data_IF_753003383555
#
_entry.id   IF_753003383555
#
_cell.length_a   1.000
_cell.length_b   1.000
_cell.length_c   1.000
_cell.angle_alpha   90.00
_cell.angle_beta   90.00
_cell.angle_gamma   90.00
#
_symmetry.space_group_name_H-M   'P 1'
#
loop_
_entity.id
_entity.type
_entity.pdbx_description
1 polymer ?
2 non-polymer ?
3 non-polymer ?
4 non-polymer ?
5 water ?
#
# COMPACT_ATOMS: atom_id res chain seq x y z
N UNK A 1 -24.82 -1.68 -19.37
CA UNK A 1 -24.80 -1.91 -20.81
C UNK A 1 -23.39 -2.14 -21.37
N UNK A 2 -22.34 -1.69 -20.66
CA UNK A 2 -20.93 -1.84 -21.09
C UNK A 2 -20.49 -3.31 -20.94
N UNK A 3 -19.93 -3.87 -22.02
CA UNK A 3 -19.47 -5.26 -22.03
C UNK A 3 -18.21 -5.44 -21.17
N UNK A 4 -18.00 -6.69 -20.73
CA UNK A 4 -16.81 -7.09 -19.98
C UNK A 4 -15.60 -6.88 -20.91
N UNK A 5 -15.75 -7.24 -22.20
CA UNK A 5 -14.71 -7.06 -23.22
C UNK A 5 -14.24 -5.58 -23.26
N UNK A 6 -15.18 -4.62 -23.29
CA UNK A 6 -14.91 -3.17 -23.31
C UNK A 6 -14.20 -2.68 -22.02
N UNK A 7 -14.67 -3.11 -20.82
CA UNK A 7 -14.02 -2.74 -19.55
C UNK A 7 -12.58 -3.25 -19.52
N UNK A 8 -12.37 -4.52 -19.94
CA UNK A 8 -11.04 -5.13 -19.95
C UNK A 8 -10.12 -4.42 -20.93
N UNK A 9 -10.63 -4.08 -22.13
CA UNK A 9 -9.85 -3.34 -23.14
C UNK A 9 -9.46 -1.96 -22.63
N UNK A 10 -10.42 -1.23 -22.03
CA UNK A 10 -10.19 0.12 -21.48
C UNK A 10 -9.15 0.10 -20.37
N UNK A 11 -9.25 -0.82 -19.41
CA UNK A 11 -8.28 -0.84 -18.30
C UNK A 11 -6.90 -1.25 -18.80
N UNK A 12 -6.84 -2.24 -19.69
CA UNK A 12 -5.57 -2.66 -20.30
C UNK A 12 -4.91 -1.44 -20.98
N UNK A 13 -5.70 -0.62 -21.72
CA UNK A 13 -5.20 0.56 -22.43
C UNK A 13 -4.52 1.59 -21.51
N UNK A 14 -4.99 1.71 -20.25
CA UNK A 14 -4.39 2.66 -19.28
C UNK A 14 -2.96 2.27 -18.96
N UNK A 15 -2.70 0.96 -18.81
CA UNK A 15 -1.34 0.47 -18.55
C UNK A 15 -0.51 0.56 -19.84
N UNK A 16 -1.11 0.24 -21.01
CA UNK A 16 -0.44 0.31 -22.32
C UNK A 16 0.03 1.74 -22.61
N UNK A 17 -0.85 2.74 -22.38
CA UNK A 17 -0.54 4.15 -22.67
C UNK A 17 0.54 4.71 -21.75
N UNK A 18 0.66 4.13 -20.55
CA UNK A 18 1.70 4.52 -19.59
C UNK A 18 3.03 3.83 -19.93
N UNK A 19 3.05 2.98 -20.99
CA UNK A 19 4.22 2.23 -21.48
C UNK A 19 4.84 1.37 -20.37
N UNK A 20 3.99 0.73 -19.57
CA UNK A 20 4.42 -0.15 -18.49
C UNK A 20 3.66 -1.47 -18.57
N UNK A 21 3.91 -2.37 -17.61
CA UNK A 21 3.27 -3.69 -17.53
C UNK A 21 2.71 -3.76 -16.13
N UNK A 22 1.42 -4.03 -16.02
CA UNK A 22 0.80 -4.06 -14.71
C UNK A 22 -0.56 -4.69 -14.63
N UNK A 23 -1.04 -4.79 -13.39
CA UNK A 23 -2.36 -5.33 -13.03
C UNK A 23 -3.03 -4.47 -12.02
N UNK A 24 -4.35 -4.53 -11.98
CA UNK A 24 -5.18 -3.90 -10.97
C UNK A 24 -6.18 -4.97 -10.57
N UNK A 25 -6.14 -5.39 -9.31
CA UNK A 25 -7.05 -6.39 -8.78
C UNK A 25 -8.08 -5.68 -7.93
N UNK A 26 -9.36 -5.94 -8.21
CA UNK A 26 -10.46 -5.31 -7.49
C UNK A 26 -11.26 -6.41 -6.80
N UNK A 27 -11.70 -6.16 -5.56
CA UNK A 27 -12.47 -7.15 -4.84
C UNK A 27 -13.85 -6.61 -4.50
N UNK A 28 -14.89 -7.31 -4.94
CA UNK A 28 -16.28 -6.97 -4.66
C UNK A 28 -16.83 -8.14 -3.87
N UNK A 29 -16.97 -7.94 -2.57
CA UNK A 29 -17.37 -8.98 -1.64
C UNK A 29 -16.23 -9.99 -1.54
N UNK A 30 -16.49 -11.24 -1.94
CA UNK A 30 -15.46 -12.28 -1.94
C UNK A 30 -14.85 -12.52 -3.34
N UNK A 31 -15.40 -11.85 -4.39
CA UNK A 31 -14.95 -12.03 -5.77
C UNK A 31 -13.81 -11.09 -6.17
N UNK A 32 -12.70 -11.68 -6.64
CA UNK A 32 -11.51 -10.94 -7.11
C UNK A 32 -11.57 -10.82 -8.62
N UNK A 33 -11.44 -9.60 -9.14
CA UNK A 33 -11.40 -9.37 -10.58
C UNK A 33 -10.05 -8.79 -10.94
N UNK A 34 -9.38 -9.40 -11.92
CA UNK A 34 -8.04 -9.01 -12.35
C UNK A 34 -8.12 -8.28 -13.70
N UNK A 35 -7.58 -7.07 -13.76
CA UNK A 35 -7.58 -6.24 -14.98
C UNK A 35 -6.17 -5.75 -15.26
N UNK A 36 -5.96 -5.18 -16.44
CA UNK A 36 -4.65 -4.63 -16.80
C UNK A 36 -4.04 -5.22 -18.05
N UNK A 37 -2.74 -5.00 -18.25
CA UNK A 37 -2.08 -5.50 -19.46
C UNK A 37 -1.06 -6.60 -19.18
N UNK A 38 -0.94 -7.10 -17.93
CA UNK A 38 0.01 -8.18 -17.62
C UNK A 38 -0.59 -8.98 -16.48
N UNK A 39 -1.69 -9.70 -16.77
CA UNK A 39 -2.51 -10.42 -15.79
C UNK A 39 -1.74 -11.43 -14.94
N UNK A 40 -0.68 -12.04 -15.49
CA UNK A 40 0.15 -13.02 -14.76
C UNK A 40 0.89 -12.42 -13.56
N UNK A 41 0.94 -11.09 -13.42
CA UNK A 41 1.55 -10.44 -12.27
C UNK A 41 0.74 -10.68 -10.99
N UNK A 42 -0.57 -10.97 -11.11
CA UNK A 42 -1.51 -11.17 -9.98
C UNK A 42 -1.00 -12.10 -8.86
N UNK A 43 -0.34 -13.22 -9.20
CA UNK A 43 0.16 -14.15 -8.16
C UNK A 43 1.68 -14.21 -8.08
N UNK A 44 2.37 -13.18 -8.58
CA UNK A 44 3.84 -13.09 -8.48
C UNK A 44 4.21 -12.25 -7.26
N UNK A 45 5.33 -12.58 -6.60
CA UNK A 45 5.82 -11.90 -5.41
C UNK A 45 6.71 -10.74 -5.74
N UNK A 46 6.53 -9.62 -5.03
CA UNK A 46 7.33 -8.41 -5.16
C UNK A 46 7.54 -7.85 -3.78
N UNK A 47 8.59 -7.05 -3.61
CA UNK A 47 8.79 -6.39 -2.32
C UNK A 47 7.58 -5.45 -2.07
N UNK A 48 7.06 -5.35 -0.84
CA UNK A 48 5.91 -4.45 -0.62
C UNK A 48 6.30 -2.98 -0.69
N UNK A 49 7.61 -2.67 -0.53
CA UNK A 49 8.15 -1.30 -0.47
C UNK A 49 7.31 -0.50 0.54
N UNK A 50 6.93 0.76 0.24
CA UNK A 50 6.17 1.65 1.16
C UNK A 50 4.77 1.19 1.52
N UNK A 51 4.19 0.19 0.82
CA UNK A 51 2.86 -0.31 1.26
C UNK A 51 3.01 -0.95 2.65
N UNK A 52 4.24 -1.43 2.99
CA UNK A 52 4.52 -1.98 4.33
C UNK A 52 4.28 -0.94 5.44
N UNK A 53 4.29 0.36 5.12
CA UNK A 53 4.02 1.41 6.11
C UNK A 53 2.71 1.14 6.84
N UNK A 54 1.69 0.60 6.12
CA UNK A 54 0.39 0.31 6.74
C UNK A 54 0.54 -0.69 7.88
N UNK A 55 1.26 -1.78 7.63
CA UNK A 55 1.46 -2.81 8.64
C UNK A 55 2.46 -2.36 9.71
N UNK A 56 3.51 -1.62 9.30
CA UNK A 56 4.50 -1.07 10.22
C UNK A 56 3.78 -0.19 11.28
N UNK A 57 2.86 0.69 10.84
CA UNK A 57 2.07 1.58 11.71
C UNK A 57 1.15 0.80 12.65
N UNK A 58 0.47 -0.25 12.13
CA UNK A 58 -0.41 -1.10 12.95
C UNK A 58 0.41 -1.77 14.08
N UNK A 59 1.58 -2.35 13.73
CA UNK A 59 2.46 -3.03 14.68
C UNK A 59 2.95 -2.06 15.77
N UNK A 60 3.43 -0.89 15.33
CA UNK A 60 3.96 0.15 16.21
C UNK A 60 2.94 0.67 17.20
N UNK A 61 1.74 1.00 16.71
CA UNK A 61 0.65 1.51 17.54
C UNK A 61 0.12 0.46 18.52
N UNK A 62 -0.05 -0.80 18.05
CA UNK A 62 -0.56 -1.90 18.89
C UNK A 62 0.42 -2.20 20.02
N UNK A 63 1.73 -2.16 19.74
CA UNK A 63 2.76 -2.50 20.71
C UNK A 63 3.33 -1.29 21.46
N UNK A 64 2.59 -0.15 21.44
CA UNK A 64 2.92 1.09 22.16
C UNK A 64 4.33 1.62 21.88
N UNK A 65 4.76 1.49 20.62
CA UNK A 65 6.07 2.00 20.19
C UNK A 65 5.94 3.45 19.75
N UNK A 66 4.69 3.94 19.63
CA UNK A 66 4.36 5.30 19.24
C UNK A 66 2.89 5.60 19.53
N UNK A 67 2.53 6.89 19.50
CA UNK A 67 1.14 7.36 19.60
C UNK A 67 0.84 8.09 18.31
N UNK A 68 -0.44 8.36 18.02
CA UNK A 68 -0.83 9.06 16.78
C UNK A 68 -0.46 10.56 16.80
N UNK A 69 -0.24 11.16 17.99
CA UNK A 69 0.12 12.57 18.08
C UNK A 69 1.62 12.78 18.27
N UNK A 70 2.36 11.69 18.53
CA UNK A 70 3.82 11.75 18.73
C UNK A 70 4.54 12.36 17.53
N UNK A 71 5.39 13.35 17.79
CA UNK A 71 6.16 14.02 16.74
C UNK A 71 7.54 13.41 16.69
N UNK A 72 7.86 12.73 15.57
CA UNK A 72 9.16 12.12 15.30
C UNK A 72 10.04 13.24 14.78
N UNK A 73 11.05 13.61 15.56
CA UNK A 73 11.92 14.73 15.19
C UNK A 73 12.87 14.39 14.05
N UNK A 74 13.08 15.34 13.14
CA UNK A 74 14.08 15.19 12.08
C UNK A 74 15.45 15.34 12.77
N UNK A 75 16.37 14.39 12.51
CA UNK A 75 17.72 14.38 13.12
C UNK A 75 18.66 15.50 12.62
N UNK A 76 18.23 16.24 11.59
CA UNK A 76 19.05 17.32 11.07
C UNK A 76 19.96 16.90 9.93
N UNK A 77 19.96 15.60 9.58
CA UNK A 77 20.76 15.07 8.48
C UNK A 77 20.03 15.21 7.15
N UNK A 78 20.79 15.44 6.08
CA UNK A 78 20.25 15.59 4.73
C UNK A 78 19.44 14.36 4.32
N UNK A 79 18.27 14.61 3.69
CA UNK A 79 17.36 13.58 3.20
C UNK A 79 17.26 13.67 1.70
N UNK A 80 16.84 12.58 1.03
CA UNK A 80 16.67 12.55 -0.42
C UNK A 80 15.68 13.64 -0.87
N UNK A 81 14.64 13.91 -0.05
CA UNK A 81 13.58 14.88 -0.36
C UNK A 81 13.44 15.96 0.72
N UNK A 82 13.38 17.24 0.32
CA UNK A 82 13.29 18.34 1.31
C UNK A 82 12.08 18.26 2.25
N UNK A 83 10.93 17.75 1.76
CA UNK A 83 9.74 17.62 2.60
C UNK A 83 9.89 16.58 3.72
N UNK A 84 10.97 15.77 3.68
CA UNK A 84 11.25 14.79 4.73
C UNK A 84 12.13 15.39 5.81
N UNK A 85 12.68 16.59 5.55
CA UNK A 85 13.57 17.26 6.49
C UNK A 85 12.78 18.09 7.49
N UNK A 86 11.89 17.42 8.21
CA UNK A 86 11.03 18.04 9.20
C UNK A 86 10.52 17.00 10.19
N UNK A 87 9.95 17.50 11.29
CA UNK A 87 9.37 16.74 12.38
C UNK A 87 7.97 16.36 11.95
N UNK A 88 7.57 15.10 12.19
CA UNK A 88 6.25 14.66 11.76
C UNK A 88 5.69 13.52 12.56
N UNK A 89 4.36 13.40 12.54
CA UNK A 89 3.63 12.31 13.18
C UNK A 89 3.68 11.13 12.21
N UNK A 90 3.22 9.96 12.65
CA UNK A 90 3.11 8.78 11.79
C UNK A 90 2.18 9.05 10.60
N UNK A 91 1.09 9.78 10.86
CA UNK A 91 0.10 10.13 9.83
C UNK A 91 0.67 11.02 8.75
N UNK A 92 1.46 12.01 9.16
CA UNK A 92 2.13 12.93 8.22
C UNK A 92 3.19 12.16 7.44
N UNK A 93 3.94 11.25 8.13
CA UNK A 93 4.95 10.44 7.47
C UNK A 93 4.31 9.42 6.53
N UNK A 94 3.05 9.01 6.78
CA UNK A 94 2.32 8.10 5.88
C UNK A 94 1.99 8.84 4.56
N UNK A 95 1.44 10.07 4.65
CA UNK A 95 1.05 10.90 3.50
C UNK A 95 2.28 11.29 2.66
N UNK A 96 3.40 11.60 3.33
CA UNK A 96 4.63 11.97 2.64
C UNK A 96 5.48 10.78 2.31
N UNK A 97 5.06 9.58 2.79
CA UNK A 97 5.76 8.30 2.63
C UNK A 97 7.25 8.46 3.07
N UNK A 98 7.47 9.16 4.21
CA UNK A 98 8.81 9.43 4.74
C UNK A 98 9.40 8.19 5.40
N UNK A 99 10.28 7.49 4.67
CA UNK A 99 10.99 6.27 5.08
C UNK A 99 11.69 6.42 6.44
N UNK A 100 12.48 7.50 6.71
CA UNK A 100 13.20 7.55 8.01
C UNK A 100 12.34 7.40 9.25
N UNK A 101 11.11 7.96 9.22
CA UNK A 101 10.18 7.86 10.36
C UNK A 101 9.76 6.41 10.55
N UNK A 102 9.47 5.72 9.44
CA UNK A 102 9.03 4.32 9.52
C UNK A 102 10.21 3.37 9.81
N UNK A 103 11.44 3.79 9.50
CA UNK A 103 12.62 3.02 9.87
C UNK A 103 12.84 3.18 11.39
N UNK A 104 12.58 4.38 11.93
CA UNK A 104 12.68 4.62 13.38
C UNK A 104 11.64 3.75 14.10
N UNK A 105 10.39 3.75 13.60
CA UNK A 105 9.34 2.92 14.18
C UNK A 105 9.72 1.44 14.15
N UNK A 106 10.29 0.95 13.02
CA UNK A 106 10.71 -0.45 12.89
C UNK A 106 11.81 -0.78 13.93
N UNK A 107 12.77 0.13 14.11
CA UNK A 107 13.86 0.00 15.10
C UNK A 107 13.32 -0.06 16.53
N UNK A 108 12.25 0.73 16.83
CA UNK A 108 11.61 0.73 18.17
C UNK A 108 10.97 -0.62 18.42
N UNK A 109 10.26 -1.16 17.42
CA UNK A 109 9.64 -2.49 17.50
C UNK A 109 10.72 -3.56 17.71
N UNK A 110 11.82 -3.46 16.95
CA UNK A 110 12.92 -4.40 17.05
C UNK A 110 12.67 -5.65 16.24
N UNK A 111 13.75 -6.35 15.83
CA UNK A 111 13.69 -7.54 14.96
C UNK A 111 12.81 -8.68 15.49
N UNK A 112 12.98 -9.06 16.78
CA UNK A 112 12.23 -10.18 17.39
C UNK A 112 10.72 -9.94 17.34
N UNK A 113 10.25 -8.80 17.83
CA UNK A 113 8.82 -8.46 17.84
C UNK A 113 8.29 -8.25 16.42
N UNK A 114 9.08 -7.58 15.55
CA UNK A 114 8.65 -7.36 14.16
C UNK A 114 8.38 -8.70 13.46
N UNK A 115 9.33 -9.65 13.56
CA UNK A 115 9.18 -10.97 12.94
C UNK A 115 7.96 -11.73 13.48
N UNK A 116 7.74 -11.68 14.82
CA UNK A 116 6.60 -12.34 15.46
C UNK A 116 5.29 -11.74 14.95
N UNK A 117 5.22 -10.40 14.84
CA UNK A 117 4.01 -9.70 14.38
C UNK A 117 3.73 -9.91 12.91
N UNK A 118 4.79 -9.88 12.06
CA UNK A 118 4.65 -10.12 10.62
C UNK A 118 4.14 -11.56 10.38
N UNK A 119 4.66 -12.52 11.18
CA UNK A 119 4.24 -13.93 11.11
C UNK A 119 2.80 -14.07 11.62
N UNK A 120 2.44 -13.34 12.70
CA UNK A 120 1.10 -13.39 13.30
C UNK A 120 0.01 -12.90 12.34
N UNK A 121 0.29 -11.80 11.60
CA UNK A 121 -0.67 -11.26 10.64
C UNK A 121 -0.62 -12.03 9.33
N UNK A 122 0.45 -12.83 9.12
CA UNK A 122 0.62 -13.66 7.95
C UNK A 122 0.68 -12.77 6.67
N UNK A 123 1.58 -11.79 6.69
CA UNK A 123 1.74 -10.85 5.60
C UNK A 123 2.72 -11.38 4.55
N UNK A 124 2.25 -11.57 3.31
CA UNK A 124 3.07 -12.06 2.20
C UNK A 124 3.80 -13.35 2.51
N UNK A 125 5.11 -13.41 2.20
CA UNK A 125 5.90 -14.61 2.49
C UNK A 125 6.30 -14.68 4.00
N UNK A 126 5.96 -13.62 4.78
CA UNK A 126 6.16 -13.47 6.25
C UNK A 126 7.65 -13.49 6.70
N UNK A 127 8.64 -13.42 5.76
CA UNK A 127 10.07 -13.45 6.07
C UNK A 127 10.66 -12.04 6.15
N UNK A 128 11.25 -11.65 7.28
CA UNK A 128 11.84 -10.32 7.40
C UNK A 128 13.38 -10.37 7.50
N UNK A 129 13.95 -11.57 7.58
CA UNK A 129 15.39 -11.76 7.69
C UNK A 129 16.00 -11.17 8.95
N UNK A 130 17.23 -10.66 8.84
CA UNK A 130 18.02 -10.14 9.96
C UNK A 130 18.13 -8.60 10.08
N UNK A 131 17.69 -7.83 9.06
CA UNK A 131 17.78 -6.36 9.12
C UNK A 131 16.41 -5.73 9.33
N UNK A 132 16.15 -5.23 10.55
CA UNK A 132 14.84 -4.67 10.93
C UNK A 132 14.46 -3.37 10.17
N UNK A 133 15.43 -2.64 9.58
CA UNK A 133 15.14 -1.32 8.99
C UNK A 133 14.99 -1.28 7.47
N UNK A 134 15.11 -2.41 6.76
CA UNK A 134 14.99 -2.36 5.30
C UNK A 134 14.38 -3.60 4.65
N UNK A 135 13.91 -4.57 5.46
CA UNK A 135 13.38 -5.84 4.94
C UNK A 135 12.23 -5.72 3.95
N UNK A 136 11.45 -4.63 4.05
CA UNK A 136 10.30 -4.39 3.18
C UNK A 136 10.69 -3.65 1.91
N UNK A 137 11.93 -3.13 1.86
CA UNK A 137 12.44 -2.34 0.75
C UNK A 137 13.28 -3.14 -0.23
N UNK A 138 14.15 -4.04 0.27
CA UNK A 138 15.09 -4.79 -0.58
C UNK A 138 14.97 -6.32 -0.42
N UNK A 139 13.95 -6.75 0.30
CA UNK A 139 13.78 -8.17 0.59
C UNK A 139 14.35 -8.49 1.96
N UNK A 140 14.13 -9.70 2.52
CA UNK A 140 13.48 -10.87 1.91
C UNK A 140 11.96 -10.85 1.89
N UNK A 141 11.32 -9.83 2.51
CA UNK A 141 9.86 -9.75 2.55
C UNK A 141 9.28 -9.49 1.18
N UNK A 142 8.35 -10.36 0.75
CA UNK A 142 7.69 -10.25 -0.55
C UNK A 142 6.21 -10.58 -0.40
N UNK A 143 5.41 -10.07 -1.31
CA UNK A 143 3.95 -10.23 -1.29
C UNK A 143 3.43 -10.16 -2.71
N UNK A 144 2.30 -10.82 -2.98
CA UNK A 144 1.67 -10.78 -4.29
C UNK A 144 0.57 -9.73 -4.33
N UNK A 145 0.18 -9.25 -5.54
CA UNK A 145 -0.97 -8.33 -5.62
C UNK A 145 -2.26 -8.91 -5.05
N UNK A 146 -2.52 -10.24 -5.21
CA UNK A 146 -3.68 -10.90 -4.61
C UNK A 146 -3.60 -10.77 -3.07
N UNK A 147 -2.42 -11.05 -2.50
CA UNK A 147 -2.22 -10.91 -1.05
C UNK A 147 -2.39 -9.45 -0.59
N UNK A 148 -1.93 -8.47 -1.41
CA UNK A 148 -2.09 -7.04 -1.06
C UNK A 148 -3.57 -6.61 -1.05
N UNK A 149 -4.36 -7.02 -2.06
CA UNK A 149 -5.79 -6.66 -2.09
C UNK A 149 -6.55 -7.33 -0.92
N UNK A 150 -6.13 -8.57 -0.52
CA UNK A 150 -6.72 -9.29 0.63
C UNK A 150 -6.35 -8.63 1.93
N UNK A 151 -5.13 -8.06 2.01
CA UNK A 151 -4.69 -7.29 3.18
C UNK A 151 -5.55 -6.01 3.30
N UNK A 152 -5.74 -5.30 2.17
CA UNK A 152 -6.55 -4.07 2.08
C UNK A 152 -8.00 -4.36 2.50
N UNK A 153 -8.52 -5.52 2.09
CA UNK A 153 -9.87 -5.99 2.41
C UNK A 153 -10.00 -6.23 3.91
N UNK A 154 -8.97 -6.87 4.51
CA UNK A 154 -8.94 -7.15 5.96
C UNK A 154 -8.89 -5.86 6.74
N UNK A 155 -8.03 -4.92 6.35
CA UNK A 155 -7.91 -3.62 7.05
C UNK A 155 -9.19 -2.82 6.92
N UNK A 156 -9.76 -2.72 5.70
CA UNK A 156 -11.02 -1.99 5.48
C UNK A 156 -12.14 -2.48 6.38
N UNK A 157 -12.19 -3.81 6.64
CA UNK A 157 -13.24 -4.43 7.45
C UNK A 157 -12.82 -4.74 8.88
N UNK A 158 -11.66 -4.22 9.33
CA UNK A 158 -11.17 -4.39 10.71
C UNK A 158 -10.96 -5.87 11.09
N UNK A 159 -10.60 -6.69 10.09
CA UNK A 159 -10.42 -8.13 10.26
C UNK A 159 -9.00 -8.54 10.64
N UNK A 160 -8.04 -7.59 10.58
CA UNK A 160 -6.66 -7.90 10.96
C UNK A 160 -6.55 -8.18 12.46
N UNK A 161 -5.57 -9.00 12.93
CA UNK A 161 -5.49 -9.32 14.36
C UNK A 161 -4.86 -8.21 15.20
N UNK A 162 -5.55 -7.07 15.25
CA UNK A 162 -5.17 -5.89 16.03
C UNK A 162 -6.44 -5.34 16.64
N UNK A 163 -6.30 -4.46 17.66
CA UNK A 163 -7.44 -3.80 18.28
C UNK A 163 -8.17 -2.99 17.20
N UNK A 164 -9.50 -2.84 17.34
CA UNK A 164 -10.31 -2.04 16.42
C UNK A 164 -9.73 -0.61 16.38
N UNK A 165 -9.39 -0.04 17.55
CA UNK A 165 -8.82 1.31 17.66
C UNK A 165 -7.53 1.44 16.83
N UNK A 166 -6.62 0.44 16.92
CA UNK A 166 -5.36 0.41 16.16
C UNK A 166 -5.65 0.51 14.66
N UNK A 167 -6.58 -0.32 14.15
CA UNK A 167 -6.95 -0.33 12.74
C UNK A 167 -7.59 0.99 12.31
N UNK A 168 -8.48 1.55 13.15
CA UNK A 168 -9.13 2.85 12.87
C UNK A 168 -8.09 3.97 12.79
N UNK A 169 -7.09 3.97 13.69
CA UNK A 169 -6.02 4.97 13.74
C UNK A 169 -5.22 4.97 12.43
N UNK A 170 -4.82 3.77 11.96
CA UNK A 170 -4.05 3.64 10.71
C UNK A 170 -4.90 4.00 9.49
N UNK A 171 -6.18 3.59 9.47
CA UNK A 171 -7.08 3.91 8.37
C UNK A 171 -7.26 5.43 8.18
N UNK A 172 -7.33 6.19 9.29
CA UNK A 172 -7.42 7.66 9.24
C UNK A 172 -6.21 8.29 8.54
N UNK A 173 -5.04 7.61 8.59
CA UNK A 173 -3.80 8.08 7.95
C UNK A 173 -3.79 7.85 6.45
N UNK A 174 -4.72 7.03 5.95
CA UNK A 174 -4.69 6.61 4.56
C UNK A 174 -5.64 7.30 3.58
N UNK A 175 -6.43 8.31 4.01
CA UNK A 175 -7.35 9.00 3.10
C UNK A 175 -6.57 9.83 2.08
N UNK A 176 -6.66 9.47 0.79
CA UNK A 176 -5.89 10.17 -0.25
C UNK A 176 -6.77 10.97 -1.24
N UNK A 177 -8.07 10.64 -1.34
CA UNK A 177 -8.95 11.31 -2.31
C UNK A 177 -10.43 11.16 -1.94
N UNK A 178 -11.22 12.16 -2.31
CA UNK A 178 -12.67 12.16 -2.18
C UNK A 178 -13.25 12.51 -3.56
N UNK A 179 -14.02 11.59 -4.15
CA UNK A 179 -14.63 11.71 -5.49
C UNK A 179 -16.13 11.51 -5.27
N UNK A 180 -16.94 12.56 -5.54
CA UNK A 180 -18.39 12.60 -5.30
C UNK A 180 -18.66 12.29 -3.81
N UNK A 181 -19.26 11.15 -3.51
CA UNK A 181 -19.52 10.70 -2.13
C UNK A 181 -18.61 9.56 -1.72
N UNK A 182 -17.68 9.16 -2.62
CA UNK A 182 -16.73 8.06 -2.39
C UNK A 182 -15.42 8.56 -1.78
N UNK A 183 -14.88 7.79 -0.83
CA UNK A 183 -13.59 8.11 -0.20
C UNK A 183 -12.58 7.04 -0.60
N UNK A 184 -11.40 7.47 -1.04
CA UNK A 184 -10.35 6.53 -1.44
C UNK A 184 -9.26 6.54 -0.37
N UNK A 185 -9.03 5.35 0.21
CA UNK A 185 -8.00 5.10 1.22
C UNK A 185 -6.97 4.22 0.55
N UNK A 186 -5.70 4.64 0.52
CA UNK A 186 -4.67 3.83 -0.12
C UNK A 186 -3.27 4.22 0.31
N UNK A 187 -2.30 3.35 0.01
CA UNK A 187 -0.88 3.61 0.24
C UNK A 187 -0.16 3.17 -1.01
N UNK A 188 0.68 4.05 -1.54
CA UNK A 188 1.50 3.76 -2.70
C UNK A 188 2.81 3.10 -2.24
N UNK A 189 3.53 2.53 -3.21
CA UNK A 189 4.82 1.88 -2.97
C UNK A 189 5.64 1.95 -4.24
N UNK A 190 6.96 2.08 -4.08
CA UNK A 190 7.88 2.18 -5.21
C UNK A 190 9.20 1.51 -4.79
N UNK A 191 9.37 0.26 -5.21
CA UNK A 191 10.56 -0.52 -4.88
C UNK A 191 11.76 -0.06 -5.68
N UNK A 192 12.44 1.00 -5.21
CA UNK A 192 13.61 1.58 -5.87
C UNK A 192 14.91 0.80 -5.67
N UNK A 193 14.97 -0.02 -4.62
CA UNK A 193 16.15 -0.80 -4.29
C UNK A 193 16.19 -2.20 -4.87
N UNK A 194 15.30 -2.49 -5.82
CA UNK A 194 15.19 -3.78 -6.51
C UNK A 194 15.17 -3.58 -8.03
N UNK A 195 15.54 -4.62 -8.79
CA UNK A 195 15.55 -4.58 -10.25
C UNK A 195 14.77 -5.78 -10.81
N UNK A 196 13.68 -5.58 -11.59
CA UNK A 196 13.03 -4.29 -11.95
C UNK A 196 12.37 -3.62 -10.76
N UNK A 197 12.04 -2.32 -10.90
CA UNK A 197 11.40 -1.53 -9.85
C UNK A 197 9.90 -1.73 -9.87
N UNK A 198 9.32 -2.11 -8.73
CA UNK A 198 7.88 -2.36 -8.60
C UNK A 198 7.15 -1.08 -8.13
N UNK A 199 5.96 -0.87 -8.67
CA UNK A 199 5.08 0.23 -8.29
C UNK A 199 3.78 -0.34 -7.76
N UNK A 200 3.30 0.17 -6.60
CA UNK A 200 2.06 -0.27 -5.97
C UNK A 200 1.13 0.90 -5.67
N UNK A 201 -0.18 0.62 -5.57
CA UNK A 201 -1.21 1.49 -5.01
C UNK A 201 -2.27 0.54 -4.48
N UNK A 202 -2.27 0.36 -3.16
CA UNK A 202 -3.16 -0.61 -2.50
C UNK A 202 -4.06 0.10 -1.53
N UNK A 203 -5.34 -0.20 -1.61
CA UNK A 203 -6.29 0.40 -0.69
C UNK A 203 -7.71 -0.08 -0.92
N UNK A 204 -8.65 0.83 -0.69
CA UNK A 204 -10.07 0.54 -0.88
C UNK A 204 -10.86 1.81 -1.11
N UNK A 205 -12.01 1.65 -1.77
CA UNK A 205 -12.96 2.73 -1.98
C UNK A 205 -14.06 2.53 -0.94
N UNK A 206 -14.36 3.56 -0.15
CA UNK A 206 -15.50 3.51 0.75
C UNK A 206 -16.60 4.32 0.05
N UNK A 207 -17.63 3.64 -0.46
CA UNK A 207 -18.73 4.31 -1.15
C UNK A 207 -19.65 4.98 -0.13
N UNK A 208 -20.46 5.96 -0.57
CA UNK A 208 -21.39 6.75 0.27
C UNK A 208 -22.31 5.86 1.14
N UNK A 209 -22.76 4.74 0.57
CA UNK A 209 -23.65 3.74 1.21
C UNK A 209 -22.94 2.86 2.27
N UNK A 210 -21.61 2.99 2.38
CA UNK A 210 -20.82 2.23 3.34
C UNK A 210 -20.06 1.04 2.78
N UNK A 211 -20.37 0.63 1.53
CA UNK A 211 -19.70 -0.50 0.87
C UNK A 211 -18.21 -0.21 0.66
N UNK A 212 -17.36 -1.19 0.98
CA UNK A 212 -15.91 -1.06 0.82
C UNK A 212 -15.41 -1.95 -0.30
N UNK A 213 -14.76 -1.34 -1.31
CA UNK A 213 -14.24 -2.04 -2.48
C UNK A 213 -12.70 -1.96 -2.49
N UNK A 214 -12.04 -3.03 -1.99
CA UNK A 214 -10.57 -3.08 -1.99
C UNK A 214 -9.97 -3.20 -3.39
N UNK A 215 -8.73 -2.73 -3.54
CA UNK A 215 -8.02 -2.81 -4.82
C UNK A 215 -6.51 -2.86 -4.57
N UNK A 216 -5.77 -3.42 -5.54
CA UNK A 216 -4.32 -3.36 -5.52
C UNK A 216 -3.82 -3.24 -6.93
N UNK A 217 -3.15 -2.13 -7.21
CA UNK A 217 -2.50 -1.89 -8.50
C UNK A 217 -1.03 -2.29 -8.30
N UNK A 218 -0.47 -2.97 -9.29
CA UNK A 218 0.93 -3.39 -9.26
C UNK A 218 1.45 -3.28 -10.67
N UNK A 219 2.56 -2.55 -10.85
CA UNK A 219 3.17 -2.36 -12.17
C UNK A 219 4.68 -2.21 -12.08
N UNK A 220 5.34 -2.16 -13.24
CA UNK A 220 6.78 -1.93 -13.24
C UNK A 220 7.04 -0.42 -13.35
N UNK A 221 7.78 0.19 -12.40
CA UNK A 221 8.10 1.62 -12.50
C UNK A 221 9.31 1.76 -13.40
N UNK A 222 9.21 2.60 -14.44
CA UNK A 222 10.31 2.77 -15.41
C UNK A 222 11.02 4.11 -15.25
N UNK A 223 12.10 4.33 -16.04
CA UNK A 223 12.94 5.54 -16.00
C UNK A 223 12.15 6.80 -16.32
N UNK A 224 12.25 7.77 -15.42
CA UNK A 224 11.60 9.08 -15.55
C UNK A 224 10.09 9.06 -15.46
N UNK A 225 9.52 7.94 -14.96
CA UNK A 225 8.08 7.79 -14.79
C UNK A 225 7.66 8.57 -13.54
N UNK A 226 6.52 9.26 -13.62
CA UNK A 226 5.98 10.03 -12.50
C UNK A 226 5.24 9.07 -11.57
N UNK A 227 5.35 9.30 -10.26
CA UNK A 227 4.66 8.52 -9.24
C UNK A 227 3.15 8.55 -9.39
N UNK A 228 2.62 9.71 -9.86
CA UNK A 228 1.20 9.97 -10.09
C UNK A 228 0.54 9.06 -11.14
N UNK A 229 1.32 8.37 -11.99
CA UNK A 229 0.74 7.42 -12.97
C UNK A 229 -0.01 6.27 -12.25
N UNK A 230 0.46 5.87 -11.05
CA UNK A 230 -0.18 4.81 -10.27
C UNK A 230 -1.57 5.26 -9.85
N UNK A 231 -1.68 6.52 -9.38
CA UNK A 231 -2.95 7.14 -8.98
C UNK A 231 -3.87 7.34 -10.19
N UNK A 232 -3.30 7.86 -11.31
CA UNK A 232 -4.05 8.10 -12.55
C UNK A 232 -4.64 6.82 -13.12
N UNK A 233 -3.85 5.73 -13.20
CA UNK A 233 -4.36 4.45 -13.72
C UNK A 233 -5.45 3.90 -12.79
N UNK A 234 -5.22 3.96 -11.47
CA UNK A 234 -6.17 3.48 -10.47
C UNK A 234 -7.50 4.20 -10.58
N UNK A 235 -7.48 5.55 -10.54
CA UNK A 235 -8.72 6.34 -10.62
C UNK A 235 -9.47 6.09 -11.92
N UNK A 236 -8.76 6.03 -13.07
CA UNK A 236 -9.39 5.75 -14.36
C UNK A 236 -9.99 4.36 -14.42
N UNK A 237 -9.35 3.37 -13.77
CA UNK A 237 -9.86 1.99 -13.73
C UNK A 237 -11.12 1.90 -12.85
N UNK A 238 -11.09 2.54 -11.66
CA UNK A 238 -12.24 2.55 -10.74
C UNK A 238 -13.41 3.30 -11.33
N UNK A 239 -13.15 4.42 -12.05
CA UNK A 239 -14.18 5.21 -12.72
C UNK A 239 -14.79 4.41 -13.89
N UNK A 240 -13.95 3.70 -14.66
CA UNK A 240 -14.42 2.90 -15.81
C UNK A 240 -15.42 1.83 -15.36
N UNK A 241 -15.15 1.19 -14.20
CA UNK A 241 -15.99 0.14 -13.64
C UNK A 241 -17.19 0.66 -12.84
N UNK A 242 -17.30 1.99 -12.71
CA UNK A 242 -18.38 2.63 -11.98
C UNK A 242 -18.26 2.54 -10.46
N UNK A 243 -17.03 2.23 -9.94
CA UNK A 243 -16.76 2.12 -8.49
C UNK A 243 -16.74 3.54 -7.87
N UNK A 244 -16.28 4.53 -8.65
CA UNK A 244 -16.25 5.95 -8.28
C UNK A 244 -16.89 6.77 -9.40
X LIG B 1 15.55 -7.25 19.37
X LIG B 1 15.96 -8.00 20.57
X LIG B 1 15.16 -8.21 18.32
X LIG B 1 14.43 -6.37 19.69
X LIG B 1 16.68 -6.44 18.90
X LIG C 1 -10.69 -4.86 20.34
X LIG C 1 -9.84 -5.97 20.76
X LIG C 1 -10.72 -4.79 18.89
X LIG C 1 -12.06 -5.07 20.82
X LIG C 1 -10.18 -3.61 20.91
X LIG D 1 -18.96 -3.95 2.86
X LIG D 1 -18.88 -5.23 3.57
X LIG D 1 -17.75 -3.74 2.08
X LIG D 1 -20.12 -3.97 1.97
X LIG D 1 -19.12 -2.86 3.83
X LIG E 1 -4.43 -14.01 1.90
X LIG E 1 -3.30 -14.79 2.42
X LIG E 1 -4.20 -13.69 0.48
X LIG E 1 -5.67 -14.79 2.02
X LIG E 1 -4.60 -12.81 2.71
X LIG F 1 -17.16 -8.88 9.34
X LIG F 1 -15.72 -8.82 9.53
X LIG F 1 -17.58 -10.28 9.25
X LIG F 1 -17.54 -8.18 8.12
X LIG F 1 -17.82 -8.24 10.49
X LIG G 1 10.20 4.30 -1.87
X LIG G 1 8.15 3.57 -0.70
X LIG G 1 9.34 5.64 0.08
X LIG G 1 5.09 7.28 -2.54
X LIG G 1 5.50 5.21 -1.42
X LIG G 1 10.23 8.11 -2.73
X LIG G 1 5.78 6.03 -2.55
X LIG G 1 5.73 5.33 -3.79
X LIG G 1 7.43 6.36 -2.30
X LIG G 1 7.75 7.10 -1.11
X LIG G 1 9.16 6.88 -0.79
X LIG G 1 9.20 4.42 -0.79
X LIG G 1 7.98 2.63 -1.47
X LIG G 1 9.99 6.79 -2.06
X LIG G 1 10.47 5.64 -2.53
X LIG G 1 11.51 3.65 -1.33
X LIG G 1 12.15 4.16 -0.41
X LIG G 1 11.86 2.50 -1.90
X LIG H 1 7.18 13.31 -3.67
X LIG H 1 6.26 12.57 -3.04
X LIG H 1 6.55 12.04 -1.67
X LIG H 1 8.84 12.56 -2.20
X LIG H 1 8.52 13.71 -3.13
X LIG H 1 7.96 13.96 -0.78
X LIG H 1 6.47 10.50 -1.59
X LIG H 1 7.47 9.80 -1.40
X LIG H 1 5.27 9.98 -1.78
X LIG H 1 7.74 12.70 -1.25
X LIG H 1 7.55 14.42 0.26
X LIG H 1 8.33 14.66 -1.97
X LIG H 1 8.37 16.08 -1.90
X LIG H 1 9.84 16.79 -2.18
X LIG H 1 10.54 16.23 -3.26
X LIG H 1 9.35 18.17 -2.66
X LIG H 1 10.36 16.98 -0.89
X LIG H 1 6.96 13.89 -5.05
#
# INVERSE_FOLDING_TARGET
>A
HISSQQHEKAIKSYFDEAQTQGVIIIKEGKNLSTYGNALARANKEYVPASTFKMLNALIGLENHKATTNEIFKWDGKKRTYPMWEKDMTLGEAMALSAVPVYQELARRTGLELMQKEVKRVNFGNTNIGTQVDNFWLVGPLKITPVQEVNFADDLAHNRLPFKLETQEEVKKMLLIKEVNGSKIYAKSGWGMGVTPQVGWLTGWVEQANGKKIPFSLNLEMKEGMSGSIRNEITYKSLENLGII
>B hetero
1 SO4 S O1 O2 O3 O4
>C hetero
1 SO4 S O1 O2 O3 O4
>D hetero
1 SO4 S O1 O2 O3 O4
>E hetero
1 SO4 S O1 O2 O3 O4
>F hetero
1 SO4 S O1 O2 O3 O4
>G hetero
1 9CP C1 C2 C3 O4 O5 C7 S O3 O2 N2 C4 N1 O1 C5 C6 C O N
>H hetero
1 9CM C1 C2 C3 C4 C5 C6 C7 O5 N2 N O N1 O1 S O3 O4 O2 C
#
